data_IF_293200689143
#
_entry.id   IF_293200689143
#
_cell.length_a   1.000
_cell.length_b   1.000
_cell.length_c   1.000
_cell.angle_alpha   90.00
_cell.angle_beta   90.00
_cell.angle_gamma   90.00
#
_symmetry.space_group_name_H-M   'P 1'
#
loop_
_entity.id
_entity.type
_entity.pdbx_description
1 polymer ?
#
# COMPACT_ATOMS: atom_id res chain seq x y z
N UNK A 1 -27.71 -5.65 4.20
CA UNK A 1 -26.40 -6.39 3.89
C UNK A 1 -24.94 -6.24 4.41
N UNK A 2 -24.08 -7.38 4.40
CA UNK A 2 -23.01 -7.14 4.54
C UNK A 2 -22.20 -5.85 4.01
N UNK A 3 -21.05 -5.21 4.41
CA UNK A 3 -20.30 -4.45 3.92
C UNK A 3 -19.03 -5.46 3.55
N UNK A 4 -18.31 -4.67 2.04
CA UNK A 4 -17.20 -5.47 1.76
C UNK A 4 -15.87 -4.56 2.40
N UNK A 5 -14.34 -4.96 2.16
CA UNK A 5 -13.76 -4.66 2.71
C UNK A 5 -13.30 -3.27 2.37
N UNK A 6 -13.70 -2.73 0.90
CA UNK A 6 -13.09 -1.67 0.67
C UNK A 6 -13.65 -0.30 1.30
N UNK A 7 -15.50 -0.70 1.81
CA UNK A 7 -16.47 0.13 2.36
C UNK A 7 -16.46 0.36 3.50
N UNK A 8 -15.78 -0.76 4.14
CA UNK A 8 -15.55 -0.66 5.65
C UNK A 8 -14.14 0.12 5.86
N UNK A 9 -12.97 0.07 5.06
CA UNK A 9 -11.81 0.85 5.30
C UNK A 9 -11.60 2.43 4.86
N UNK A 10 -12.81 2.31 3.66
CA UNK A 10 -12.37 3.77 3.19
C UNK A 10 -13.49 4.36 4.18
N UNK A 11 -15.26 3.94 4.42
CA UNK A 11 -16.00 4.12 5.12
C UNK A 11 -15.02 4.47 6.67
N UNK A 12 -14.31 3.95 6.95
CA UNK A 12 -13.60 4.01 8.32
C UNK A 12 -12.54 5.30 8.64
N UNK A 13 -11.72 5.64 7.24
CA UNK A 13 -11.20 6.92 7.26
C UNK A 13 -11.59 7.66 6.63
N UNK A 14 -13.10 8.02 6.34
CA UNK A 14 -13.86 8.98 5.76
C UNK A 14 -14.52 9.43 6.68
N UNK A 15 -14.87 8.69 8.12
CA UNK A 15 -15.49 8.86 9.24
C UNK A 15 -17.11 8.77 9.38
N UNK A 16 -17.60 8.25 7.91
CA UNK A 16 -18.89 7.69 8.21
C UNK A 16 -19.32 6.52 6.98
N UNK A 17 -20.26 5.85 6.85
CA UNK A 17 -20.46 4.56 6.50
C UNK A 17 -20.29 4.49 4.95
N UNK A 18 -19.80 4.72 3.78
CA UNK A 18 -19.70 4.44 2.55
C UNK A 18 -20.32 3.62 1.76
N UNK A 19 -20.24 3.35 0.16
CA UNK A 19 -20.58 2.45 -0.83
C UNK A 19 -19.71 2.02 -1.66
N UNK A 20 -20.25 1.20 -2.60
CA UNK A 20 -19.52 0.79 -4.02
C UNK A 20 -19.93 2.29 -4.96
N UNK A 21 -19.02 2.33 -5.86
CA UNK A 21 -19.13 3.40 -6.68
C UNK A 21 -19.61 5.05 -5.89
N UNK A 22 -19.86 4.88 -4.86
CA UNK A 22 -19.44 6.36 -4.28
C UNK A 22 -17.91 7.22 -4.32
N UNK A 23 -18.15 8.24 -4.52
CA UNK A 23 -16.70 9.36 -4.46
C UNK A 23 -16.59 9.74 -2.73
N UNK A 24 -15.85 9.21 -2.37
CA UNK A 24 -15.58 9.86 -1.11
C UNK A 24 -13.75 10.20 -0.77
N UNK A 25 -13.70 11.39 0.23
CA UNK A 25 -12.48 11.90 0.75
C UNK A 25 -12.31 11.39 1.89
N UNK A 26 -11.35 10.88 1.89
CA UNK A 26 -10.23 10.27 3.37
C UNK A 26 -8.88 11.13 3.53
N UNK A 27 -8.86 10.86 4.50
CA UNK A 27 -7.57 11.01 5.41
C UNK A 27 -6.32 9.75 5.63
N UNK A 28 -5.37 9.21 4.71
CA UNK A 28 -4.56 7.79 4.52
C UNK A 28 -3.81 7.88 5.56
N UNK A 29 -3.82 6.87 6.20
CA UNK A 29 -3.29 6.85 7.74
C UNK A 29 -1.82 6.59 7.58
N UNK A 30 -1.20 6.36 6.39
CA UNK A 30 0.10 6.44 5.76
C UNK A 30 0.40 6.80 4.38
N UNK A 31 1.10 7.35 3.86
CA UNK A 31 1.90 8.00 2.29
C UNK A 31 3.36 7.15 2.62
N UNK A 32 3.51 6.31 1.42
CA UNK A 32 4.86 6.09 1.12
C UNK A 32 5.32 6.37 0.23
N UNK A 33 6.65 6.97 0.05
CA UNK A 33 7.36 7.22 -1.64
C UNK A 33 8.39 6.56 -1.31
N UNK A 34 9.09 6.65 -2.40
CA UNK A 34 10.59 6.21 -2.92
C UNK A 34 11.35 7.15 -3.91
N UNK A 35 12.32 6.69 -4.20
CA UNK A 35 13.15 7.31 -5.07
C UNK A 35 12.35 8.47 -6.49
N UNK A 36 11.44 8.37 -6.35
CA UNK A 36 10.46 9.27 -7.41
C UNK A 36 9.78 10.21 -6.64
N UNK A 37 10.67 10.53 -5.08
CA UNK A 37 9.91 11.48 -4.38
C UNK A 37 10.25 13.05 -4.75
N UNK A 38 11.69 13.39 -5.05
CA UNK A 38 12.19 14.38 -5.73
C UNK A 38 11.40 15.16 -6.88
N UNK A 39 10.73 14.53 -7.67
CA UNK A 39 9.85 15.06 -8.39
C UNK A 39 8.29 15.62 -8.15
N UNK A 40 8.48 14.64 -7.25
CA UNK A 40 6.89 15.19 -6.47
C UNK A 40 7.03 16.33 -5.21
N UNK A 41 8.17 16.47 -4.51
CA UNK A 41 8.27 17.22 -3.81
C UNK A 41 8.23 18.53 -4.47
N UNK A 42 9.20 18.78 -5.88
CA UNK A 42 9.13 19.46 -6.86
C UNK A 42 7.74 19.80 -6.95
N UNK A 43 6.33 19.24 -7.56
CA UNK A 43 4.98 19.67 -7.83
C UNK A 43 4.60 19.81 -6.15
N UNK A 44 5.12 19.43 -5.09
CA UNK A 44 4.44 19.75 -4.20
C UNK A 44 4.81 21.61 -3.73
N UNK A 45 5.73 22.10 -4.21
CA UNK A 45 6.52 23.25 -3.56
C UNK A 45 5.40 24.28 -4.51
N UNK A 46 5.12 23.34 -5.74
CA UNK A 46 4.13 24.32 -6.93
C UNK A 46 2.97 24.64 -6.30
N UNK A 47 2.40 23.80 -5.51
CA UNK A 47 1.15 23.53 -4.88
C UNK A 47 1.12 25.11 -3.99
N UNK A 48 2.16 25.50 -3.38
CA UNK A 48 2.26 27.02 -2.67
C UNK A 48 2.03 26.74 -1.09
N UNK A 49 2.23 25.47 -0.85
CA UNK A 49 2.03 25.28 0.75
C UNK A 49 3.45 25.07 1.16
N UNK A 50 3.82 25.42 2.50
CA UNK A 50 5.12 25.62 3.01
C UNK A 50 5.80 24.51 3.55
N UNK A 51 4.62 23.51 4.62
CA UNK A 51 4.84 22.42 4.94
C UNK A 51 4.21 21.05 4.62
N UNK A 52 4.42 20.30 4.48
CA UNK A 52 3.61 18.86 4.18
C UNK A 52 3.00 19.26 5.82
N UNK A 53 1.58 18.19 5.41
CA UNK A 53 0.32 18.31 6.79
C UNK A 53 0.64 17.55 7.48
N UNK A 54 1.40 16.36 7.63
CA UNK A 54 1.15 15.36 8.39
C UNK A 54 2.66 14.61 8.10
N UNK A 55 3.49 15.12 8.57
CA UNK A 55 5.28 14.30 8.48
C UNK A 55 5.41 13.11 9.07
N UNK A 56 4.64 13.10 10.35
CA UNK A 56 4.84 11.57 11.12
C UNK A 56 4.12 10.21 10.17
N UNK A 57 2.86 10.77 9.09
CA UNK A 57 2.51 9.85 8.28
C UNK A 57 2.77 9.81 6.74
N UNK A 58 4.11 10.45 6.82
CA UNK A 58 5.28 10.19 5.40
C UNK A 58 6.19 9.08 5.64
N UNK A 59 6.35 8.02 4.80
CA UNK A 59 7.34 7.28 5.04
C UNK A 59 8.14 7.50 3.40
N UNK A 60 9.64 7.74 3.49
CA UNK A 60 9.97 7.38 2.37
C UNK A 60 11.20 6.45 2.17
N UNK A 61 11.49 5.50 1.16
CA UNK A 61 12.64 4.80 1.35
C UNK A 61 13.05 4.38 -0.02
N UNK A 62 14.42 4.75 -0.20
CA UNK A 62 15.16 4.82 -1.08
C UNK A 62 15.51 3.48 -1.72
N UNK A 63 15.38 2.95 -2.74
CA UNK A 63 15.77 1.36 -3.26
C UNK A 63 15.31 1.03 -4.58
N UNK A 64 14.40 1.73 -5.70
CA UNK A 64 14.09 1.40 -7.16
C UNK A 64 15.84 1.77 -7.57
N UNK A 65 16.67 2.73 -7.10
CA UNK A 65 17.81 3.38 -7.83
C UNK A 65 18.91 3.48 -7.01
N UNK A 66 18.90 2.27 -6.44
CA UNK A 66 19.98 2.14 -5.26
C UNK A 66 20.65 0.62 -6.08
N UNK A 67 22.07 0.39 -6.18
CA UNK A 67 22.99 2.21 -5.83
C UNK A 67 22.40 3.12 -7.12
N UNK A 68 22.77 4.37 -7.00
CA UNK A 68 22.07 5.22 -7.89
C UNK A 68 22.67 5.40 -9.60
N UNK A 69 22.18 4.84 -10.54
CA UNK A 69 22.73 4.18 -11.60
C UNK A 69 23.44 5.91 -12.84
N UNK A 70 22.92 6.77 -12.32
CA UNK A 70 23.37 7.63 -12.93
C UNK A 70 23.34 8.87 -12.19
N UNK A 71 24.07 10.02 -12.71
CA UNK A 71 23.65 11.25 -11.49
C UNK A 71 22.63 12.22 -11.69
N UNK A 72 21.62 11.33 -12.69
CA UNK A 72 20.42 12.63 -12.31
C UNK A 72 19.72 11.78 -11.37
N UNK A 73 20.09 10.29 -10.93
CA UNK A 73 19.36 9.28 -9.63
C UNK A 73 20.16 10.14 -8.13
N UNK A 74 21.43 10.37 -8.73
CA UNK A 74 21.82 10.63 -7.54
C UNK A 74 22.04 12.14 -7.14
N UNK A 75 21.33 12.80 -7.84
CA UNK A 75 20.63 14.57 -7.65
C UNK A 75 18.82 14.34 -6.97
N UNK A 76 18.52 12.85 -7.71
CA UNK A 76 17.14 13.07 -7.14
C UNK A 76 17.39 12.49 -5.53
N UNK A 77 18.32 11.69 -5.18
CA UNK A 77 18.35 10.96 -3.66
C UNK A 77 19.00 12.21 -2.66
N UNK A 78 19.85 13.25 -3.64
CA UNK A 78 19.86 14.15 -2.94
C UNK A 78 18.55 15.61 -2.33
N UNK A 79 18.00 15.92 -3.33
CA UNK A 79 16.84 16.21 -3.13
C UNK A 79 15.65 15.76 -1.97
N UNK A 80 15.45 14.66 -2.14
CA UNK A 80 14.79 13.79 -0.90
C UNK A 80 15.10 13.98 0.24
N UNK A 81 16.54 13.72 0.32
CA UNK A 81 17.26 14.03 1.48
C UNK A 81 16.96 15.20 1.92
N UNK A 82 17.18 15.97 1.51
CA UNK A 82 16.80 17.62 1.82
C UNK A 82 15.73 18.07 1.84
N UNK A 83 14.35 17.49 1.45
CA UNK A 83 13.17 17.74 1.02
C UNK A 83 12.35 16.65 3.11
N UNK A 84 13.12 15.66 3.01
CA UNK A 84 12.90 15.13 4.24
C UNK A 84 13.10 15.80 5.39
N UNK A 85 14.76 16.38 5.38
CA UNK A 85 15.02 17.38 6.48
C UNK A 85 14.01 18.54 6.55
N UNK A 86 14.02 19.27 5.15
CA UNK A 86 13.16 20.44 5.42
C UNK A 86 12.33 20.28 6.12
N UNK A 87 11.57 19.69 5.68
CA UNK A 87 9.63 19.06 6.00
C UNK A 87 9.36 18.12 7.47
N UNK A 88 10.71 18.03 8.42
CA UNK A 88 10.90 17.00 9.27
C UNK A 88 10.08 15.68 9.41
N UNK A 89 10.60 15.19 8.10
CA UNK A 89 9.88 13.89 8.16
C UNK A 89 10.42 12.75 9.02
N UNK A 90 9.84 12.40 9.68
CA UNK A 90 10.65 11.38 10.73
C UNK A 90 10.73 9.79 10.20
N UNK A 91 9.88 9.06 8.96
CA UNK A 91 9.92 7.64 8.89
C UNK A 91 11.24 8.17 7.07
N UNK A 92 12.25 8.08 7.56
CA UNK A 92 13.18 7.76 6.46
C UNK A 92 14.22 6.61 6.45
N UNK A 93 14.17 5.88 5.11
CA UNK A 93 14.98 4.84 5.15
C UNK A 93 15.99 5.11 4.01
N UNK A 94 17.12 5.42 4.10
CA UNK A 94 18.13 5.88 3.26
C UNK A 94 18.83 4.42 2.83
N UNK A 95 20.12 4.68 1.86
CA UNK A 95 20.08 3.16 0.98
C UNK A 95 21.20 3.18 1.86
N UNK A 96 21.62 2.93 3.49
CA UNK A 96 22.82 2.62 4.25
C UNK A 96 22.22 1.29 4.82
N UNK A 97 22.52 1.02 5.99
CA UNK A 97 22.30 -0.37 6.61
C UNK A 97 20.56 -0.43 6.45
N UNK A 98 20.00 0.42 7.16
CA UNK A 98 18.55 0.40 7.47
C UNK A 98 17.70 0.70 6.07
N UNK A 99 18.38 0.82 4.89
CA UNK A 99 17.59 0.39 3.83
C UNK A 99 17.12 -0.65 3.71
N UNK A 100 16.06 -0.78 2.68
CA UNK A 100 15.57 -1.85 2.08
C UNK A 100 13.93 -2.02 1.09
N UNK A 101 14.00 -2.97 0.38
CA UNK A 101 13.12 -2.62 -0.74
C UNK A 101 11.67 -2.02 -0.04
N UNK A 102 10.87 -1.52 -0.87
CA UNK A 102 10.19 -0.45 0.12
C UNK A 102 9.02 -1.06 0.85
N UNK A 103 8.07 -2.26 -0.14
CA UNK A 103 7.51 -2.93 0.26
C UNK A 103 7.76 -3.49 1.19
N UNK A 104 8.30 -4.40 1.07
CA UNK A 104 9.34 -5.37 2.31
C UNK A 104 9.18 -4.37 3.79
N UNK A 105 9.71 -3.31 3.81
CA UNK A 105 10.30 -2.39 4.71
C UNK A 105 8.96 -2.00 5.33
N UNK A 106 7.99 -1.69 4.51
CA UNK A 106 6.75 -1.04 5.36
C UNK A 106 6.12 -2.26 5.88
N UNK A 107 6.65 -3.26 5.38
CA UNK A 107 5.53 -4.17 6.51
C UNK A 107 6.17 -4.53 7.68
N UNK A 108 7.74 -5.21 7.19
CA UNK A 108 9.03 -5.31 8.81
C UNK A 108 8.78 -4.36 9.65
N UNK A 109 8.52 -2.65 9.35
CA UNK A 109 8.52 -2.03 10.68
C UNK A 109 6.89 -1.86 11.14
N UNK A 110 6.27 -2.49 10.80
CA UNK A 110 5.16 -2.39 10.98
C UNK A 110 4.22 -1.21 10.99
N UNK A 111 4.52 -0.99 9.48
CA UNK A 111 3.44 0.41 9.16
C UNK A 111 2.27 -0.27 8.51
N UNK A 112 2.44 -1.58 7.92
CA UNK A 112 0.81 -2.26 6.88
C UNK A 112 0.25 -2.95 8.58
N UNK A 113 -0.66 -2.51 8.83
CA UNK A 113 -1.74 -2.98 9.77
C UNK A 113 -3.07 -3.04 8.88
N UNK A 114 -3.46 -4.16 9.94
CA UNK A 114 -5.27 -4.11 9.29
C UNK A 114 -6.08 -3.53 9.63
N UNK A 115 -7.18 -2.60 8.72
CA UNK A 115 -8.24 -1.96 8.11
C UNK A 115 -7.44 -0.47 8.05
N UNK A 116 -6.09 -0.44 7.89
CA UNK A 116 -5.41 0.96 7.65
C UNK A 116 -5.35 1.57 6.25
N UNK A 117 -5.79 2.53 5.62
CA UNK A 117 -5.66 3.13 4.03
C UNK A 117 -4.56 3.93 4.05
N UNK A 118 -4.04 2.80 3.21
CA UNK A 118 -2.43 3.41 2.84
C UNK A 118 -2.17 3.60 1.41
N UNK A 119 -1.36 4.35 1.22
CA UNK A 119 -1.24 5.06 -0.26
C UNK A 119 0.35 5.22 -0.61
N UNK A 120 0.78 5.21 -1.79
CA UNK A 120 1.98 4.81 -2.22
C UNK A 120 2.46 5.56 -3.80
N UNK A 121 3.11 6.45 -4.03
CA UNK A 121 4.08 6.42 -4.95
C UNK A 121 4.49 5.69 -5.59
N UNK A 122 4.06 4.25 -5.67
CA UNK A 122 4.90 2.85 -6.24
C UNK A 122 3.00 2.23 -6.74
N UNK A 123 3.29 1.91 -7.89
CA UNK A 123 2.08 0.78 -8.24
C UNK A 123 1.71 -0.92 -7.31
N UNK A 124 2.59 -1.47 -6.82
CA UNK A 124 2.56 -2.47 -6.02
C UNK A 124 2.52 -2.16 -4.49
N UNK A 125 2.42 -0.43 -4.14
CA UNK A 125 1.52 -0.22 -2.90
C UNK A 125 0.38 -1.49 -2.40
N UNK A 126 -0.03 -1.73 -3.36
CA UNK A 126 -1.11 -3.16 -3.19
C UNK A 126 -0.54 -4.11 -1.86
N UNK A 127 0.45 -4.39 -2.35
CA UNK A 127 1.40 -5.43 -1.22
C UNK A 127 0.98 -5.55 0.25
N UNK A 128 0.99 -4.35 0.59
CA UNK A 128 0.33 -4.49 2.12
C UNK A 128 -1.26 -4.58 2.87
N UNK A 129 -1.92 -5.09 1.36
CA UNK A 129 -3.38 -5.96 1.78
C UNK A 129 -3.20 -7.23 2.28
N UNK A 130 -1.82 -7.85 2.34
CA UNK A 130 -1.51 -9.08 2.73
C UNK A 130 -1.22 -9.02 4.59
N UNK A 131 -1.44 -7.52 4.89
CA UNK A 131 -1.40 -6.78 6.27
C UNK A 131 -3.24 -6.99 6.87
N UNK A 132 -3.94 -6.98 5.61
CA UNK A 132 -5.43 -6.67 5.38
C UNK A 132 -5.48 -4.99 5.06
N UNK A 133 -4.68 -4.21 4.87
CA UNK A 133 -4.46 -2.70 5.05
C UNK A 133 -5.17 -2.48 3.02
N UNK A 134 -5.99 -1.44 3.65
CA UNK A 134 -6.28 -1.22 2.11
C UNK A 134 -5.44 -0.13 1.36
N UNK A 135 -4.75 -0.62 0.70
CA UNK A 135 -3.20 -0.35 0.13
C UNK A 135 -3.54 -0.06 -1.56
N UNK A 136 -3.20 1.01 -2.19
CA UNK A 136 -2.89 1.45 -3.73
C UNK A 136 -2.04 2.26 -3.62
N UNK A 137 -1.59 2.30 -4.92
CA UNK A 137 -0.67 3.08 -5.97
C UNK A 137 -1.88 4.25 -6.31
N UNK A 138 -1.35 5.31 -5.92
CA UNK A 138 -1.23 6.60 -6.57
C UNK A 138 -0.13 7.47 -7.31
N UNK A 139 -1.13 8.30 -8.25
CA UNK A 139 -0.10 9.09 -9.02
C UNK A 139 0.45 10.01 -8.29
N UNK A 140 1.92 10.77 -8.81
CA UNK A 140 2.91 11.84 -8.25
C UNK A 140 2.03 12.94 -8.14
N UNK A 141 1.09 13.41 -8.84
CA UNK A 141 0.32 14.98 -8.36
C UNK A 141 -0.40 14.61 -7.12
N UNK A 142 -1.08 13.58 -7.30
CA UNK A 142 -2.02 13.14 -6.39
C UNK A 142 -1.20 12.94 -4.84
N UNK A 143 -0.05 12.48 -4.93
CA UNK A 143 0.68 12.33 -3.92
C UNK A 143 1.30 13.51 -3.24
N UNK A 144 1.71 14.58 -4.04
CA UNK A 144 2.00 15.88 -4.11
C UNK A 144 0.72 16.55 -3.04
N UNK A 145 -0.35 16.24 -3.23
CA UNK A 145 -2.20 16.76 -3.21
C UNK A 145 -2.31 16.79 -1.47
N UNK A 146 -1.81 14.97 -1.30
CA UNK A 146 -1.75 14.62 0.11
C UNK A 146 -0.91 14.97 0.61
N UNK A 147 0.26 15.10 0.35
CA UNK A 147 1.37 15.91 1.38
C UNK A 147 0.56 17.18 1.97
N UNK A 148 0.65 18.20 0.93
CA UNK A 148 -0.01 19.52 1.33
C UNK A 148 -1.34 19.17 1.59
N UNK A 149 -2.43 18.69 1.59
CA UNK A 149 -3.72 18.79 1.96
C UNK A 149 -4.28 17.26 3.65
N UNK A 150 -3.64 16.57 3.72
CA UNK A 150 -3.75 14.85 4.54
C UNK A 150 -4.81 14.14 3.75
N UNK A 151 -5.13 14.60 2.56
CA UNK A 151 -6.58 13.99 2.01
C UNK A 151 -6.59 13.49 0.60
N UNK A 152 -7.16 12.82 0.46
CA UNK A 152 -7.35 12.27 -0.70
C UNK A 152 -8.84 11.52 -1.53
N UNK A 153 -8.77 12.03 -2.69
CA UNK A 153 -10.38 11.33 -2.97
C UNK A 153 -10.62 10.15 -3.64
N UNK A 154 -11.39 9.23 -3.14
CA UNK A 154 -11.29 7.77 -3.83
C UNK A 154 -12.86 7.37 -4.63
N UNK A 155 -13.32 7.08 -5.85
CA UNK A 155 -14.37 6.11 -5.91
C UNK A 155 -14.58 5.07 -4.90
N UNK A 156 -15.12 4.81 -4.14
CA UNK A 156 -15.16 3.53 -3.70
C UNK A 156 -14.95 2.12 -4.70
N UNK A 157 -14.04 1.11 -4.74
CA UNK A 157 -14.14 0.50 -5.98
C UNK A 157 -15.37 -0.58 -5.22
N UNK A 158 -15.74 -1.31 -6.48
CA UNK A 158 -16.40 -2.70 -5.83
C UNK A 158 -15.59 -3.66 -5.68
N UNK A 159 -15.95 -4.62 -5.03
CA UNK A 159 -15.18 -6.32 -4.81
C UNK A 159 -15.53 -7.18 -5.61
N UNK A 160 -14.19 -7.76 -6.11
CA UNK A 160 -14.07 -9.02 -6.76
C UNK A 160 -13.49 -10.17 -5.54
N UNK A 161 -14.49 -11.09 -4.82
CA UNK A 161 -14.01 -12.20 -3.75
C UNK A 161 -13.32 -13.23 -4.54
N UNK A 162 -12.29 -13.50 -4.48
CA UNK A 162 -11.86 -14.97 -4.74
C UNK A 162 -11.49 -15.63 -4.05
N UNK A 163 -12.32 -16.74 -4.01
CA UNK A 163 -12.25 -17.72 -3.52
C UNK A 163 -11.07 -19.38 -3.85
N UNK A 164 -10.12 -19.31 -2.82
CA UNK A 164 -8.70 -20.27 -3.17
C UNK A 164 -9.23 -21.90 -2.03
N UNK A 165 -8.99 -23.03 -2.88
CA UNK A 165 -9.34 -23.89 -2.15
C UNK A 165 -8.51 -25.09 -2.61
N UNK A 166 -8.15 -25.81 -1.31
CA UNK A 166 -7.31 -26.93 -1.28
C UNK A 166 -6.02 -26.46 -1.10
N UNK A 167 -5.10 -27.48 -1.56
CA UNK A 167 -3.54 -26.94 -1.19
C UNK A 167 -2.50 -27.02 -2.53
N UNK A 168 -0.83 -26.12 -2.21
CA UNK A 168 -1.02 -26.41 -3.41
C UNK A 168 0.08 -27.69 -3.30
N UNK A 169 0.29 -27.97 -4.62
CA UNK A 169 1.39 -29.33 -4.76
C UNK A 169 2.88 -28.77 -4.86
N UNK A 170 3.13 -29.83 -4.23
CA UNK A 170 4.95 -29.80 -4.37
C UNK A 170 4.99 -29.30 -5.70
N UNK A 171 6.26 -27.96 -4.97
CA UNK A 171 6.78 -27.63 -6.40
C UNK A 171 5.69 -26.07 -7.02
N UNK A 172 4.90 -25.75 -6.54
CA UNK A 172 3.92 -24.79 -7.05
C UNK A 172 4.23 -24.08 -5.66
N UNK A 173 4.07 -22.61 -6.35
CA UNK A 173 4.30 -21.39 -5.08
C UNK A 173 3.02 -20.64 -5.37
N UNK A 174 2.98 -19.67 -4.08
CA UNK A 174 1.85 -18.59 -4.81
C UNK A 174 2.16 -17.45 -5.76
N UNK A 175 3.65 -17.56 -6.51
CA UNK A 175 3.56 -17.41 -7.78
C UNK A 175 2.94 -17.78 -8.67
N UNK A 176 3.41 -19.27 -9.09
CA UNK A 176 2.60 -19.56 -10.12
C UNK A 176 1.42 -19.77 -9.79
N UNK A 177 0.76 -19.68 -9.39
CA UNK A 177 -1.22 -19.31 -8.73
C UNK A 177 -1.40 -18.23 -9.30
N UNK A 178 -0.73 -17.04 -8.75
CA UNK A 178 -1.00 -15.73 -9.17
C UNK A 178 -0.73 -15.25 -10.97
N UNK A 179 0.16 -15.81 -11.35
CA UNK A 179 0.63 -16.47 -12.85
C UNK A 179 -0.41 -16.61 -13.62
N UNK A 180 -1.29 -17.84 -13.04
CA UNK A 180 -1.94 -18.64 -13.81
C UNK A 180 -3.43 -17.63 -13.37
N UNK A 181 -3.50 -17.35 -12.45
CA UNK A 181 -4.83 -16.37 -12.12
C UNK A 181 -4.78 -15.10 -13.29
N UNK A 182 -3.73 -14.71 -13.09
CA UNK A 182 -3.92 -13.40 -14.38
C UNK A 182 -4.21 -13.61 -15.98
N UNK A 183 -3.56 -14.90 -15.85
CA UNK A 183 -3.52 -15.67 -17.38
C UNK A 183 -5.40 -15.93 -17.46
N UNK A 184 -5.98 -16.47 -16.35
CA UNK A 184 -7.41 -16.37 -16.75
C UNK A 184 -8.50 -15.55 -16.58
N UNK A 185 -8.00 -14.71 -15.97
CA UNK A 185 -8.41 -13.22 -15.84
C UNK A 185 -8.36 -11.82 -16.92
N UNK A 186 -6.99 -12.31 -17.37
CA UNK A 186 -6.49 -10.97 -17.59
C UNK A 186 -5.81 -9.97 -17.33
N UNK A 187 -5.08 -8.94 -17.72
CA UNK A 187 -4.55 -7.25 -17.44
C UNK A 187 -5.51 -7.16 -16.79
N UNK A 188 -7.23 -6.79 -17.32
CA UNK A 188 -8.37 -6.08 -16.87
C UNK A 188 -9.15 -6.40 -16.19
N UNK A 189 -8.88 -7.74 -15.71
CA UNK A 189 -9.92 -9.07 -15.03
C UNK A 189 -10.56 -8.10 -13.73
N UNK A 190 -9.85 -7.31 -13.23
CA UNK A 190 -10.31 -6.35 -12.13
C UNK A 190 -9.92 -5.26 -11.97
N UNK A 191 -10.27 -4.50 -13.36
CA UNK A 191 -10.33 -3.26 -13.80
C UNK A 191 -11.03 -2.15 -12.29
N UNK A 192 -9.61 -1.41 -11.73
CA UNK A 192 -10.11 -0.27 -10.54
C UNK A 192 -11.41 -1.54 -9.69
N UNK A 193 -11.19 -2.47 -9.28
CA UNK A 193 -12.20 -3.66 -8.30
C UNK A 193 -10.97 -3.75 -7.32
N UNK A 194 -11.43 -4.24 -6.02
CA UNK A 194 -10.54 -4.29 -4.43
C UNK A 194 -11.31 -5.89 -4.46
N UNK A 195 -9.94 -6.28 -4.97
CA UNK A 195 -9.68 -7.61 -4.62
C UNK A 195 -9.99 -8.87 -3.41
N UNK A 196 -10.54 -9.56 -3.09
CA UNK A 196 -10.58 -9.60 -1.41
C UNK A 196 -10.31 -11.47 -1.57
N UNK A 197 -9.24 -12.09 -1.32
CA UNK A 197 -8.80 -12.90 -1.52
C UNK A 197 -8.77 -13.79 -0.31
N UNK A 198 -10.25 -15.33 -0.25
CA UNK A 198 -10.28 -15.92 0.79
C UNK A 198 -10.14 -17.50 0.53
N UNK A 199 -10.42 -18.27 1.65
CA UNK A 199 -10.49 -19.82 1.50
C UNK A 199 -9.61 -19.94 2.34
N UNK A 200 -9.51 -21.70 2.62
CA UNK A 200 -8.35 -22.52 3.44
C UNK A 200 -6.84 -22.29 2.66
N UNK A 201 -6.73 -22.15 1.28
CA UNK A 201 -5.87 -22.21 0.16
C UNK A 201 -4.87 -21.12 1.07
N UNK A 202 -5.86 -20.12 1.04
CA UNK A 202 -5.12 -18.30 1.42
C UNK A 202 -4.49 -18.58 2.84
N UNK A 203 -5.43 -19.41 3.76
CA UNK A 203 -5.01 -19.32 5.03
C UNK A 203 -3.79 -19.88 5.55
N UNK A 204 -3.55 -21.25 4.12
CA UNK A 204 -3.03 -21.88 4.48
C UNK A 204 -1.21 -21.09 4.46
N UNK A 205 -1.52 -19.78 3.27
CA UNK A 205 0.10 -19.45 2.74
C UNK A 205 0.41 -18.47 3.87
N UNK A 206 1.65 -18.44 3.97
CA UNK A 206 2.78 -17.48 4.86
C UNK A 206 2.35 -16.37 4.51
N UNK A 207 3.08 -15.41 5.65
CA UNK A 207 2.73 -14.05 4.95
C UNK A 207 3.60 -13.17 3.28
N UNK A 208 4.11 -14.63 3.60
CA UNK A 208 5.50 -13.46 2.36
C UNK A 208 4.91 -14.48 0.81
N UNK A 209 3.76 -15.15 0.82
CA UNK A 209 2.95 -15.58 -0.23
C UNK A 209 2.24 -15.02 -0.41
N UNK A 210 1.46 -14.57 0.45
CA UNK A 210 0.06 -13.75 0.84
C UNK A 210 0.49 -12.28 -0.06
N UNK A 211 1.77 -11.33 0.37
CA UNK A 211 2.80 -10.56 0.40
C UNK A 211 2.52 -10.58 -1.91
N UNK A 212 3.07 -11.59 -2.09
CA UNK A 212 3.11 -12.27 -3.71
C UNK A 212 1.96 -11.69 -4.20
N UNK A 213 0.85 -12.78 -3.60
CA UNK A 213 -0.42 -12.38 -4.42
C UNK A 213 -0.75 -10.66 -4.33
N UNK A 214 -0.99 -10.51 -2.94
CA UNK A 214 -1.46 -8.65 -3.12
C UNK A 214 -0.31 -7.74 -4.00
N UNK A 215 0.58 -8.18 -3.84
CA UNK A 215 2.19 -7.44 -5.02
C UNK A 215 1.01 -7.44 -6.67
N UNK A 216 0.80 -8.68 -6.93
CA UNK A 216 0.58 -8.92 -8.36
C UNK A 216 -1.21 -7.94 -8.40
N UNK A 217 -1.70 -7.69 -7.42
CA UNK A 217 -2.82 -6.88 -7.70
C UNK A 217 -3.18 -6.02 -9.13
N UNK A 218 -1.67 -5.63 -8.87
CA UNK A 218 -1.72 -3.90 -9.84
C UNK A 218 -1.91 -5.08 -11.16
N UNK A 219 -0.85 -6.19 -11.66
CA UNK A 219 -1.07 -6.63 -12.82
C UNK A 219 -2.23 -7.46 -13.92
N UNK A 220 -3.70 -6.96 -13.18
CA UNK A 220 -4.67 -7.37 -13.47
C UNK A 220 -5.76 -6.51 -13.41
N UNK A 221 -5.59 -4.93 -13.20
CA UNK A 221 -5.82 -3.94 -12.92
C UNK A 221 -6.61 -3.75 -11.66
N UNK A 222 -6.44 -4.42 -10.84
CA UNK A 222 -6.94 -4.30 -9.03
C UNK A 222 -6.47 -2.80 -8.45
N UNK A 223 -7.21 -1.94 -7.83
CA UNK A 223 -7.15 -1.13 -7.55
C UNK A 223 -6.45 -1.44 -5.96
N UNK A 224 -6.97 -2.35 -5.24
CA UNK A 224 -6.39 -3.14 -4.24
C UNK A 224 -6.68 -4.52 -4.05
N UNK A 225 -5.65 -5.44 -3.62
CA UNK A 225 -5.80 -6.76 -2.93
C UNK A 225 -5.34 -6.64 -1.82
N UNK A 226 -6.31 -7.77 -1.36
CA UNK A 226 -6.49 -7.76 0.10
C UNK A 226 -6.61 -9.51 0.61
N UNK A 227 -5.85 -9.86 1.74
CA UNK A 227 -6.16 -10.93 2.35
C UNK A 227 -6.79 -10.74 3.72
N UNK A 228 -8.10 -12.11 4.00
CA UNK A 228 -7.89 -11.27 5.65
C UNK A 228 -7.14 -11.37 6.26
N UNK A 229 -6.92 -10.26 7.54
CA UNK A 229 -6.02 -10.64 8.50
C UNK A 229 -6.12 -11.73 9.73
N UNK A 230 -5.50 -12.57 9.46
CA UNK A 230 -5.62 -14.29 10.53
C UNK A 230 -4.18 -13.70 11.89
N UNK A 231 -4.30 -14.74 12.75
CA UNK A 231 -3.09 -14.92 14.13
C UNK A 231 -2.01 -14.86 13.25
N UNK A 232 -1.47 -15.37 11.86
CA UNK A 232 -0.13 -14.96 11.78
C UNK A 232 0.10 -13.68 11.29
N UNK A 233 -0.99 -12.72 10.87
CA UNK A 233 -0.50 -11.28 10.64
C UNK A 233 -0.19 -10.90 12.03
N UNK A 234 -1.47 -10.90 13.24
CA UNK A 234 -1.10 -10.42 14.50
C UNK A 234 0.53 -10.47 14.97
N UNK A 235 0.65 -11.91 14.75
CA UNK A 235 2.40 -12.65 15.11
C UNK A 235 3.13 -11.83 14.97
N UNK A 236 2.99 -11.33 13.17
CA UNK A 236 4.19 -10.66 12.44
C UNK A 236 4.24 -9.11 12.91
N UNK A 237 3.34 -8.32 13.15
CA UNK A 237 2.62 -7.18 13.74
C UNK A 237 3.20 -6.82 15.33
N UNK A 238 3.20 -7.73 16.28
CA UNK A 238 2.65 -7.59 17.92
C UNK A 238 3.80 -6.81 18.55
N UNK A 239 4.90 -7.11 17.60
CA UNK A 239 6.28 -6.23 18.41
C UNK A 239 6.44 -5.07 18.07
N UNK A 240 6.00 -4.54 16.60
CA UNK A 240 6.61 -3.13 15.82
C UNK A 240 6.00 -2.53 15.42
N UNK A 241 4.30 -2.82 15.66
CA UNK A 241 3.43 -1.91 15.00
C UNK A 241 3.28 -0.71 15.18
N UNK A 242 3.22 0.51 14.52
CA UNK A 242 3.69 1.42 14.27
C UNK A 242 2.34 2.73 14.92
N UNK A 243 1.16 1.60 14.64
CA UNK A 243 0.09 2.39 15.22
C UNK A 243 -0.78 1.75 16.41
N UNK A 244 -1.23 2.82 17.44
CA UNK A 244 -2.48 2.37 18.14
C UNK A 244 -3.59 2.21 17.79
N UNK A 245 -3.86 2.37 15.72
CA UNK A 245 -5.29 2.04 15.75
C UNK A 245 -5.58 0.81 15.41
N UNK A 246 -5.08 -0.29 16.01
CA UNK A 246 -4.99 -1.36 15.32
C UNK A 246 -6.89 -1.81 15.46
N UNK A 247 -7.59 -1.41 14.16
CA UNK A 247 -8.44 -1.70 13.99
C UNK A 247 -9.23 -2.64 13.70
N UNK A 248 -9.32 -4.06 14.34
CA UNK A 248 -9.86 -5.40 14.21
C UNK A 248 -11.20 -4.84 13.46
N UNK A 249 -11.30 -4.13 12.59
CA UNK A 249 -12.08 -4.61 11.21
C UNK A 249 -12.70 -5.67 11.33
N UNK A 250 -13.38 -6.52 11.76
CA UNK A 250 -13.72 -7.62 11.78
C UNK A 250 -14.06 -8.15 9.81
N UNK A 251 -13.14 -8.15 9.43
CA UNK A 251 -13.04 -7.96 7.72
C UNK A 251 -13.91 -9.87 7.74
#
# INVERSE_FOLDING_TARGET
MGKTFAEKALGRAAGYEVVANQVVTVEPDWCMSHDNGAPIARTFKKIGVKNVKYPERICFILDHAVPAPSSDHAVNHKEVREFVKEQGIPNFYDVKSEGGVCHQKMCEEGYALPGLVMVGSDSHTCTYGAYGAFSTGIGRSEMAAVWATGKLWFKVPESMKVVVTGKFKPGVSAKDFILKFIGDVRADGADYMSVEFHGEGIENMSIAERMTLCNMGIEFGAKNAVCRPDGKVLDAIKDNAKSDKLSLIHI
#
